data_IF_450439972480
#
_entry.id   IF_450439972480
#
_cell.length_a   1.000
_cell.length_b   1.000
_cell.length_c   1.000
_cell.angle_alpha   90.00
_cell.angle_beta   90.00
_cell.angle_gamma   90.00
#
_symmetry.space_group_name_H-M   'P 1'
#
loop_
_entity.id
_entity.type
_entity.pdbx_description
1 polymer ?
#
# COMPACT_ATOMS: atom_id res chain seq x y z
N UNK A 1 -34.80 9.69 33.52
CA UNK A 1 -33.47 9.12 32.61
C UNK A 1 -33.83 8.56 31.46
N UNK A 2 -33.58 9.77 30.16
CA UNK A 2 -34.47 9.67 29.52
C UNK A 2 -33.21 8.67 28.68
N UNK A 3 -33.49 6.83 28.67
CA UNK A 3 -32.68 6.18 27.76
C UNK A 3 -32.75 6.27 26.39
N UNK A 4 -33.40 7.10 25.50
CA UNK A 4 -33.62 7.06 24.34
C UNK A 4 -32.46 8.32 23.91
N UNK A 5 -32.54 9.14 25.23
CA UNK A 5 -31.17 10.51 24.48
C UNK A 5 -29.71 9.91 24.90
N UNK A 6 -29.73 9.15 25.71
CA UNK A 6 -28.41 8.40 26.01
C UNK A 6 -27.81 7.47 25.05
N UNK A 7 -28.84 6.68 24.36
CA UNK A 7 -28.48 5.77 23.31
C UNK A 7 -27.99 6.81 22.61
N UNK A 8 -28.81 7.69 21.55
CA UNK A 8 -28.44 8.70 20.76
C UNK A 8 -27.84 9.68 20.84
N UNK A 9 -26.77 10.22 21.91
CA UNK A 9 -25.34 10.37 22.21
C UNK A 9 -24.50 9.57 22.13
N UNK A 10 -24.63 8.08 22.74
CA UNK A 10 -23.73 7.20 22.78
C UNK A 10 -23.63 7.22 20.99
N UNK A 11 -24.32 6.86 19.87
CA UNK A 11 -24.78 6.32 19.04
C UNK A 11 -23.57 7.44 18.29
N UNK A 12 -23.73 8.65 18.70
CA UNK A 12 -22.79 9.61 18.15
C UNK A 12 -21.91 9.98 18.45
N UNK A 13 -21.42 9.85 19.26
CA UNK A 13 -19.88 9.65 19.94
C UNK A 13 -18.88 8.56 19.10
N UNK A 14 -19.54 7.05 19.07
CA UNK A 14 -19.04 5.88 18.47
C UNK A 14 -18.82 6.60 17.09
N UNK A 15 -20.07 7.05 15.92
CA UNK A 15 -19.90 7.28 14.59
C UNK A 15 -18.55 8.44 14.72
N UNK A 16 -18.65 9.34 15.51
CA UNK A 16 -17.60 10.48 15.29
C UNK A 16 -15.94 9.36 15.71
N UNK A 17 -15.94 9.09 16.88
CA UNK A 17 -14.99 8.34 17.05
C UNK A 17 -14.38 7.17 16.02
N UNK A 18 -15.33 6.55 15.20
CA UNK A 18 -15.38 5.65 13.91
C UNK A 18 -14.93 6.27 13.12
N UNK A 19 -15.50 7.59 12.64
CA UNK A 19 -14.73 8.14 11.61
C UNK A 19 -13.41 9.41 11.65
N UNK A 20 -13.02 9.64 13.07
CA UNK A 20 -11.81 10.16 13.55
C UNK A 20 -10.48 9.21 12.90
N UNK A 21 -10.89 8.18 13.42
CA UNK A 21 -10.20 6.99 12.52
C UNK A 21 -9.57 6.93 11.09
N UNK A 22 -9.03 7.44 10.21
CA UNK A 22 -8.37 7.13 9.19
C UNK A 22 -8.17 5.82 9.06
N UNK A 23 -8.66 4.95 8.53
CA UNK A 23 -8.38 3.80 8.93
C UNK A 23 -7.31 3.61 7.66
N UNK A 24 -5.79 3.31 7.71
CA UNK A 24 -4.53 2.97 7.12
C UNK A 24 -4.70 1.79 5.97
N UNK A 25 -5.48 2.09 4.83
CA UNK A 25 -5.74 1.45 3.90
C UNK A 25 -4.39 0.48 3.06
N UNK A 26 -4.66 -0.73 2.87
CA UNK A 26 -3.42 -1.58 2.05
C UNK A 26 -3.53 -1.23 0.34
N UNK A 27 -2.63 -0.42 -0.03
CA UNK A 27 -2.63 -0.09 -1.13
C UNK A 27 -2.02 -0.77 -1.69
N UNK A 28 -1.96 -1.95 -3.09
CA UNK A 28 -0.97 -2.66 -3.59
C UNK A 28 -0.38 -2.20 -5.00
N UNK A 29 1.17 -2.20 -5.14
CA UNK A 29 1.41 -1.07 -6.30
C UNK A 29 1.99 -2.26 -7.12
N UNK A 30 1.76 -2.71 -8.37
CA UNK A 30 1.98 -4.41 -9.20
C UNK A 30 3.38 -3.29 -10.14
N UNK A 31 4.26 -4.35 -10.27
CA UNK A 31 5.51 -3.92 -10.62
C UNK A 31 4.94 -4.74 -12.50
N UNK A 32 5.14 -4.48 -13.25
CA UNK A 32 4.23 -4.74 -14.84
C UNK A 32 4.67 -6.00 -15.27
N UNK A 33 3.94 -7.10 -15.98
CA UNK A 33 3.92 -8.41 -16.13
C UNK A 33 5.16 -9.23 -16.93
N UNK A 34 6.16 -8.35 -17.15
CA UNK A 34 7.21 -8.70 -17.83
C UNK A 34 8.59 -8.52 -17.21
N UNK A 35 9.29 -9.19 -17.17
CA UNK A 35 11.05 -9.02 -16.28
C UNK A 35 11.86 -8.13 -16.93
N UNK A 36 11.62 -7.61 -18.23
CA UNK A 36 11.85 -6.49 -18.86
C UNK A 36 11.01 -5.60 -18.77
N UNK A 37 11.27 -4.66 -17.12
CA UNK A 37 10.84 -4.12 -16.74
C UNK A 37 11.82 -2.54 -17.44
N UNK A 38 11.32 -1.50 -18.09
CA UNK A 38 12.23 -0.42 -17.93
C UNK A 38 12.77 0.57 -16.51
N UNK A 39 13.76 0.79 -16.64
CA UNK A 39 14.55 2.02 -15.63
C UNK A 39 13.09 2.93 -15.46
N UNK A 40 12.62 3.58 -15.82
CA UNK A 40 11.88 4.21 -15.87
C UNK A 40 10.31 4.03 -15.67
N UNK A 41 10.01 2.76 -15.91
CA UNK A 41 8.87 2.25 -15.51
C UNK A 41 8.84 2.09 -13.86
N UNK A 42 9.58 1.14 -13.07
CA UNK A 42 10.32 1.12 -11.98
C UNK A 42 10.01 2.45 -11.15
N UNK A 43 10.84 3.55 -11.22
CA UNK A 43 10.80 4.47 -11.10
C UNK A 43 9.66 5.54 -10.82
N UNK A 44 8.50 5.19 -11.65
CA UNK A 44 7.38 5.86 -11.40
C UNK A 44 6.61 5.29 -10.39
N UNK A 45 6.58 3.63 -10.60
CA UNK A 45 5.90 2.69 -9.21
C UNK A 45 6.83 3.12 -7.94
N UNK A 46 7.54 3.19 -7.56
CA UNK A 46 8.40 3.65 -6.48
C UNK A 46 7.96 4.97 -5.97
N UNK A 47 7.86 6.12 -7.14
CA UNK A 47 7.48 7.65 -6.30
C UNK A 47 6.12 6.96 -6.27
N UNK A 48 4.82 6.36 -6.78
CA UNK A 48 3.53 5.83 -6.21
C UNK A 48 3.67 5.47 -5.06
N UNK A 49 4.78 4.19 -5.09
CA UNK A 49 4.59 4.01 -3.44
C UNK A 49 5.13 4.86 -2.56
N UNK A 50 5.61 5.96 -2.54
CA UNK A 50 6.33 6.74 -1.52
C UNK A 50 5.01 7.64 -2.04
N UNK A 51 4.58 8.15 -2.18
CA UNK A 51 2.95 8.86 -2.37
C UNK A 51 2.48 8.28 -1.16
N UNK A 52 2.07 6.73 -1.39
CA UNK A 52 0.95 6.35 -0.53
C UNK A 52 1.53 6.15 1.13
N UNK A 53 2.59 6.06 1.14
CA UNK A 53 3.44 5.93 2.49
C UNK A 53 3.64 7.25 3.08
N UNK A 54 3.67 8.18 2.50
CA UNK A 54 3.39 9.68 3.09
C UNK A 54 1.96 9.85 3.43
N UNK A 55 1.07 9.52 2.56
CA UNK A 55 -0.57 9.49 2.85
C UNK A 55 -1.01 8.30 4.47
N UNK A 56 -0.32 7.82 5.01
CA UNK A 56 -0.19 7.10 5.88
C UNK A 56 -0.53 5.69 5.82
N UNK A 57 -0.99 5.40 4.53
CA UNK A 57 -1.05 3.96 3.54
C UNK A 57 0.01 3.03 3.87
N UNK A 58 -0.46 1.70 4.24
CA UNK A 58 0.51 0.71 4.12
C UNK A 58 0.75 0.21 2.45
N UNK A 59 1.60 -0.28 1.88
CA UNK A 59 2.15 -0.30 0.75
C UNK A 59 2.52 -1.79 0.24
N UNK A 60 1.73 -2.71 -0.65
CA UNK A 60 2.32 -3.79 -0.84
C UNK A 60 2.50 -4.10 -2.36
N UNK A 61 3.87 -4.37 -2.68
CA UNK A 61 4.38 -4.11 -3.89
C UNK A 61 4.42 -5.59 -4.46
N UNK A 62 3.78 -6.03 -5.83
CA UNK A 62 3.82 -7.18 -6.01
C UNK A 62 4.30 -6.75 -7.57
N UNK A 63 5.27 -7.88 -7.97
CA UNK A 63 5.49 -8.72 -9.45
C UNK A 63 4.80 -9.50 -9.48
N UNK A 64 4.14 -9.68 -10.71
CA UNK A 64 3.59 -10.83 -11.42
C UNK A 64 4.67 -11.41 -12.57
N UNK A 65 5.20 -12.76 -12.51
CA UNK A 65 5.60 -13.64 -13.45
C UNK A 65 4.96 -14.45 -14.74
N UNK A 66 5.58 -14.62 -15.85
CA UNK A 66 4.32 -15.36 -16.58
C UNK A 66 5.08 -16.36 -17.51
N UNK A 67 5.35 -17.79 -17.17
CA UNK A 67 5.71 -18.67 -17.86
C UNK A 67 6.85 -18.83 -17.55
N UNK A 68 7.89 -18.73 -18.09
CA UNK A 68 9.54 -18.99 -18.16
C UNK A 68 10.17 -17.87 -17.19
N UNK A 69 9.46 -16.90 -16.99
CA UNK A 69 10.42 -15.68 -16.07
C UNK A 69 10.62 -16.31 -15.08
N UNK A 70 9.71 -17.53 -14.16
CA UNK A 70 10.06 -17.70 -12.83
C UNK A 70 11.76 -17.87 -12.68
N UNK A 71 12.76 -18.25 -13.21
CA UNK A 71 13.39 -18.48 -12.91
C UNK A 71 14.80 -17.17 -12.30
N UNK A 72 14.11 -15.63 -13.09
CA UNK A 72 14.35 -14.51 -12.62
C UNK A 72 14.05 -13.82 -11.24
N UNK A 73 13.02 -15.16 -10.34
CA UNK A 73 13.00 -14.54 -8.86
C UNK A 73 14.51 -13.73 -8.04
N UNK A 74 15.16 -14.26 -8.65
CA UNK A 74 16.40 -13.77 -7.54
C UNK A 74 16.60 -12.25 -7.98
N UNK A 75 16.55 -11.63 -9.44
CA UNK A 75 16.83 -10.69 -9.94
C UNK A 75 15.51 -10.08 -8.99
N UNK A 76 14.47 -10.16 -9.39
CA UNK A 76 13.35 -9.33 -8.71
C UNK A 76 13.53 -8.78 -7.19
N UNK A 77 13.65 -10.11 -6.60
CA UNK A 77 13.89 -9.80 -5.55
C UNK A 77 15.25 -9.18 -4.69
N UNK A 78 16.44 -8.78 -6.26
CA UNK A 78 17.38 -7.93 -5.69
C UNK A 78 16.71 -6.32 -5.63
N UNK A 79 16.01 -6.79 -6.52
CA UNK A 79 15.15 -5.07 -7.69
C UNK A 79 14.43 -4.48 -6.16
N UNK A 80 13.29 -5.66 -5.26
CA UNK A 80 12.82 -4.89 -4.41
C UNK A 80 13.41 -4.78 -3.07
N UNK A 81 14.68 -5.39 -3.17
CA UNK A 81 15.43 -4.86 -1.58
C UNK A 81 15.96 -3.63 -2.22
N UNK A 82 16.27 -3.04 -3.64
CA UNK A 82 17.01 -2.02 -3.81
C UNK A 82 15.64 -0.64 -3.19
N UNK A 83 14.75 -1.12 -3.58
CA UNK A 83 13.34 -0.05 -3.63
C UNK A 83 13.10 0.20 -2.23
N UNK A 84 13.37 -1.11 -1.55
CA UNK A 84 13.18 -0.88 0.31
C UNK A 84 14.36 -0.25 0.72
N UNK A 85 15.25 -0.41 0.56
CA UNK A 85 16.45 0.78 0.81
C UNK A 85 16.00 2.09 0.37
N UNK A 86 15.79 2.47 -0.75
CA UNK A 86 14.70 3.74 -1.22
C UNK A 86 13.77 4.69 -0.47
N UNK A 87 13.14 3.39 -0.67
CA UNK A 87 11.60 4.18 0.36
C UNK A 87 11.98 4.25 1.96
N UNK A 88 13.36 3.61 2.26
CA UNK A 88 13.56 3.76 4.00
C UNK A 88 13.97 4.71 4.21
N UNK A 89 14.60 5.41 3.43
CA UNK A 89 15.62 6.93 3.38
C UNK A 89 14.08 7.92 3.27
#
# INVERSE_FOLDING_TARGET
>A
MDYGKFRFETSKKERTARSATKQAEMKEVRLGRSQKIFEHDVEIRVEQARRFLIDGHKVQMVQQFKGREIIHKETAFKRFEDIVKELGE
#
